data_IF_866846455837
#
_entry.id   IF_866846455837
#
_cell.length_a   1.000
_cell.length_b   1.000
_cell.length_c   1.000
_cell.angle_alpha   90.00
_cell.angle_beta   90.00
_cell.angle_gamma   90.00
#
_symmetry.space_group_name_H-M   'P 1'
#
loop_
_entity.id
_entity.type
_entity.pdbx_description
1 polymer ?
#
# COMPACT_ATOMS: atom_id res chain seq x y z
N UNK A 1 1.46 4.49 19.87
CA UNK A 1 1.10 4.00 18.10
C UNK A 1 1.27 2.11 18.71
N UNK A 2 1.03 1.60 18.14
CA UNK A 2 1.25 0.29 17.96
C UNK A 2 2.54 -0.63 17.87
N UNK A 3 3.04 -1.50 17.54
CA UNK A 3 4.62 -2.09 17.52
C UNK A 3 4.55 -1.66 15.89
N UNK A 4 3.47 -2.42 15.32
CA UNK A 4 3.70 -2.46 13.74
C UNK A 4 3.89 -0.86 13.01
N UNK A 5 3.26 0.00 13.51
CA UNK A 5 3.12 1.38 13.51
C UNK A 5 4.58 1.62 12.91
N UNK A 6 5.28 1.47 14.31
CA UNK A 6 6.41 2.14 14.79
C UNK A 6 7.13 0.66 13.42
N UNK A 7 7.10 -0.71 13.87
CA UNK A 7 8.00 -1.13 12.68
C UNK A 7 8.36 -0.70 11.38
N UNK A 8 7.08 -0.23 10.76
CA UNK A 8 6.81 -0.03 9.26
C UNK A 8 7.68 1.09 9.31
N UNK A 9 7.98 2.15 10.18
CA UNK A 9 8.74 3.34 9.75
C UNK A 9 10.32 3.30 9.86
N UNK A 10 10.56 2.16 10.74
CA UNK A 10 11.99 1.99 10.82
C UNK A 10 12.81 1.08 10.12
N UNK A 11 11.74 0.08 9.44
CA UNK A 11 11.64 -0.80 8.63
C UNK A 11 10.98 -0.89 7.07
N UNK A 12 10.85 -0.22 6.37
CA UNK A 12 9.44 0.10 5.66
C UNK A 12 9.72 -0.90 4.44
N UNK A 13 11.30 -1.72 4.32
CA UNK A 13 10.90 -2.35 3.19
C UNK A 13 11.67 -4.51 3.37
N UNK A 14 10.39 -3.90 5.30
CA UNK A 14 9.77 -5.69 5.48
C UNK A 14 8.68 -5.39 6.25
N UNK A 15 8.38 -4.23 6.60
CA UNK A 15 7.22 -4.08 7.47
C UNK A 15 6.18 -2.94 6.53
N UNK A 16 5.31 -3.42 5.83
CA UNK A 16 3.98 -2.06 5.88
C UNK A 16 2.93 -2.21 6.76
N UNK A 17 2.49 -0.78 6.93
CA UNK A 17 0.96 -0.37 8.22
C UNK A 17 0.28 -0.14 7.20
N UNK A 18 -1.34 -0.43 7.43
CA UNK A 18 -2.30 -0.23 6.53
C UNK A 18 -3.16 -0.15 7.81
N UNK A 19 -4.06 1.37 7.83
CA UNK A 19 -5.12 1.37 8.53
C UNK A 19 -6.13 0.90 7.38
N UNK A 20 -7.20 0.69 8.30
CA UNK A 20 -8.58 0.31 7.66
C UNK A 20 -9.49 1.13 7.17
N UNK A 21 -9.14 2.79 7.87
CA UNK A 21 -9.99 3.96 7.66
C UNK A 21 -9.36 4.24 6.84
N UNK A 22 -8.14 4.27 6.44
CA UNK A 22 -7.20 5.18 5.46
C UNK A 22 -7.36 4.43 3.82
N UNK A 23 -7.68 2.61 3.99
CA UNK A 23 -7.93 1.98 3.15
C UNK A 23 -9.54 2.39 2.74
N UNK A 24 -10.34 2.24 3.59
CA UNK A 24 -12.28 2.62 3.07
C UNK A 24 -11.85 4.46 2.09
N UNK A 25 -11.53 5.15 2.73
CA UNK A 25 -11.24 6.57 2.74
C UNK A 25 -10.67 6.26 1.09
N UNK A 26 -9.33 6.05 0.73
CA UNK A 26 -8.61 5.93 -0.58
C UNK A 26 -8.29 4.52 -0.81
N UNK A 27 -8.66 3.20 -1.02
CA UNK A 27 -8.65 1.96 -1.55
C UNK A 27 -7.87 1.98 -2.82
N UNK A 28 -7.52 2.47 -3.88
CA UNK A 28 -7.06 2.63 -5.18
C UNK A 28 -5.27 3.20 -4.46
N UNK A 29 -5.43 4.17 -4.11
CA UNK A 29 -3.90 4.77 -3.73
C UNK A 29 -3.11 3.60 -2.50
N UNK A 30 -3.77 3.15 -1.42
CA UNK A 30 -2.83 2.26 -0.91
C UNK A 30 -3.21 0.48 -1.18
N UNK A 31 -3.77 0.12 -1.89
CA UNK A 31 -3.66 -1.02 -3.29
C UNK A 31 -2.55 -0.98 -3.91
N UNK A 32 -2.34 0.18 -4.73
CA UNK A 32 -1.05 0.44 -5.13
C UNK A 32 0.20 0.51 -4.40
N UNK A 33 0.21 1.12 -2.77
CA UNK A 33 1.05 0.98 -2.11
C UNK A 33 1.55 -0.37 -1.96
N UNK A 34 0.60 -1.21 -1.56
CA UNK A 34 0.70 -2.78 -1.54
C UNK A 34 1.49 -3.35 -2.68
N UNK A 35 0.96 -3.34 -3.70
CA UNK A 35 1.58 -3.80 -4.89
C UNK A 35 3.15 -3.45 -5.20
N UNK A 36 3.49 -2.26 -4.61
CA UNK A 36 5.00 -1.45 -4.92
C UNK A 36 5.73 -2.77 -3.75
N UNK A 37 5.42 -2.51 -2.49
CA UNK A 37 5.47 -3.29 -1.29
C UNK A 37 5.97 -4.85 -1.33
N UNK A 38 4.97 -5.43 -2.36
CA UNK A 38 5.43 -6.79 -2.43
C UNK A 38 6.34 -6.97 -3.93
N UNK A 39 6.71 -5.93 -4.54
CA UNK A 39 7.22 -6.31 -5.44
C UNK A 39 6.79 -6.15 -6.90
N UNK A 40 5.43 -6.15 -7.15
CA UNK A 40 4.62 -6.12 -8.28
C UNK A 40 3.80 -5.34 -8.43
N UNK A 41 4.30 -3.90 -8.88
CA UNK A 41 3.53 -2.60 -9.00
C UNK A 41 2.53 -2.96 -10.37
N UNK A 42 1.48 -1.92 -10.46
CA UNK A 42 0.51 -1.78 -11.53
C UNK A 42 1.40 -1.13 -12.47
N UNK A 43 1.22 -1.37 -13.64
CA UNK A 43 1.55 -0.82 -14.85
C UNK A 43 0.80 0.00 -15.46
N UNK A 44 1.17 1.32 -16.45
CA UNK A 44 0.75 2.23 -16.24
C UNK A 44 -0.58 2.05 -17.09
N UNK A 45 -0.87 0.60 -18.07
CA UNK A 45 -1.50 -0.04 -19.05
C UNK A 45 -2.92 -0.26 -18.13
N UNK A 46 -2.67 -0.87 -16.63
CA UNK A 46 -3.64 -1.06 -16.19
C UNK A 46 -4.94 -0.27 -15.46
N UNK A 47 -3.62 0.55 -14.89
CA UNK A 47 -4.22 2.12 -13.99
C UNK A 47 -5.23 2.86 -15.45
N UNK A 48 -4.58 3.14 -16.66
CA UNK A 48 -5.75 3.51 -17.73
C UNK A 48 -6.84 2.72 -18.72
N UNK A 49 -7.03 1.36 -17.99
CA UNK A 49 -7.96 0.54 -18.21
C UNK A 49 -9.03 0.70 -16.65
N UNK A 50 -8.60 0.97 -16.09
CA UNK A 50 -9.17 1.31 -14.77
C UNK A 50 -9.45 -0.07 -14.39
N UNK A 51 -8.47 -1.06 -14.60
CA UNK A 51 -8.60 -2.39 -13.51
C UNK A 51 -8.10 -2.47 -11.84
N UNK A 52 -7.79 -1.06 -11.68
CA UNK A 52 -7.66 -0.56 -10.30
C UNK A 52 -8.25 1.12 -10.34
#
# INVERSE_FOLDING_TARGET
MSGYSKASLERPEIFLFLKYEDMKKDPTSNVKRLAEFIGYPFTTQEEKEGVI
#
